data_IF_649704518445
#
_entry.id   IF_649704518445
#
_cell.length_a   1.000
_cell.length_b   1.000
_cell.length_c   1.000
_cell.angle_alpha   90.00
_cell.angle_beta   90.00
_cell.angle_gamma   90.00
#
_symmetry.space_group_name_H-M   'P 1'
#
loop_
_entity.id
_entity.type
_entity.pdbx_description
1 polymer ?
#
# COMPACT_ATOMS: atom_id res chain seq x y z
N UNK A 1 49.01 13.06 42.30
CA UNK A 1 47.94 12.61 42.25
C UNK A 1 46.22 12.77 42.28
N UNK A 2 46.07 14.45 41.75
CA UNK A 2 45.13 15.14 41.51
C UNK A 2 44.72 15.03 40.02
N UNK A 3 46.16 15.11 39.11
CA UNK A 3 46.20 14.79 37.43
C UNK A 3 45.68 12.94 37.57
N UNK A 4 46.08 12.24 37.77
CA UNK A 4 45.61 10.69 37.47
C UNK A 4 43.97 11.08 37.76
N UNK A 5 43.59 11.59 39.47
CA UNK A 5 42.42 11.50 39.35
C UNK A 5 41.30 11.85 38.23
N UNK A 6 41.87 13.38 37.92
CA UNK A 6 40.94 13.86 37.07
C UNK A 6 40.63 13.14 35.61
N UNK A 7 41.93 12.23 34.81
CA UNK A 7 42.47 11.89 34.07
C UNK A 7 41.12 10.67 33.88
N UNK A 8 41.16 10.01 35.23
CA UNK A 8 40.21 8.79 35.53
C UNK A 8 38.71 9.43 35.44
N UNK A 9 38.53 9.94 35.67
CA UNK A 9 36.84 10.41 35.76
C UNK A 9 36.60 11.19 34.07
N UNK A 10 37.97 11.34 33.47
CA UNK A 10 37.53 12.23 31.75
C UNK A 10 37.34 11.01 31.41
N UNK A 11 37.91 9.86 31.90
CA UNK A 11 37.99 8.26 31.07
C UNK A 11 36.85 7.43 31.18
N UNK A 12 36.41 7.83 32.52
CA UNK A 12 34.80 7.58 32.60
C UNK A 12 33.46 8.46 31.82
N UNK A 13 33.38 9.60 32.20
CA UNK A 13 32.70 10.18 31.45
C UNK A 13 32.44 9.64 29.87
N UNK A 14 33.65 9.07 29.45
CA UNK A 14 33.76 8.70 27.69
C UNK A 14 33.32 7.70 27.70
N UNK A 15 33.41 6.85 28.44
CA UNK A 15 32.81 5.40 28.32
C UNK A 15 31.35 5.15 29.01
N UNK A 16 30.54 6.27 29.40
CA UNK A 16 29.40 6.14 30.08
C UNK A 16 28.50 6.82 28.78
N UNK A 17 28.66 7.26 27.72
CA UNK A 17 27.90 7.63 26.52
C UNK A 17 27.51 6.52 25.31
N UNK A 18 27.32 4.99 25.60
CA UNK A 18 26.86 4.44 25.34
C UNK A 18 25.36 4.95 24.96
N UNK A 19 25.26 5.56 23.73
CA UNK A 19 24.02 6.11 23.12
C UNK A 19 23.65 4.57 22.58
N UNK A 20 22.98 4.07 23.04
CA UNK A 20 21.70 3.03 22.19
C UNK A 20 21.09 3.71 21.21
N UNK A 21 21.38 3.57 20.36
CA UNK A 21 21.06 3.82 18.89
C UNK A 21 19.64 3.32 18.71
N UNK A 22 18.13 3.99 19.27
CA UNK A 22 17.22 3.30 19.12
C UNK A 22 16.90 3.66 17.75
N UNK A 23 17.09 2.49 17.40
CA UNK A 23 16.56 2.30 15.34
C UNK A 23 14.80 2.88 16.05
N UNK A 24 14.71 3.95 15.72
CA UNK A 24 13.00 4.39 15.16
C UNK A 24 13.16 3.89 14.30
N UNK A 25 12.73 2.52 13.38
CA UNK A 25 12.61 2.57 12.50
C UNK A 25 11.01 3.18 11.84
N UNK A 26 11.18 4.33 11.27
CA UNK A 26 10.51 5.61 10.53
C UNK A 26 9.80 4.64 9.70
N UNK A 27 8.77 4.28 10.26
CA UNK A 27 7.54 3.41 9.62
C UNK A 27 6.86 4.90 8.74
N UNK A 28 7.20 4.35 7.16
CA UNK A 28 6.64 5.23 6.07
C UNK A 28 5.45 4.37 5.45
N UNK A 29 4.46 4.40 5.61
CA UNK A 29 3.35 4.26 5.20
C UNK A 29 2.28 5.08 4.39
N UNK A 30 2.60 5.07 2.92
CA UNK A 30 1.82 6.24 2.21
C UNK A 30 1.01 6.06 1.40
N UNK A 31 -0.30 6.67 1.14
CA UNK A 31 -1.23 6.98 0.13
C UNK A 31 -0.56 7.99 -1.09
N UNK A 32 -0.08 6.97 -2.29
CA UNK A 32 0.47 7.62 -3.38
C UNK A 32 -0.41 7.14 -4.51
N UNK A 33 -0.50 8.06 -5.69
CA UNK A 33 -1.07 7.97 -7.04
C UNK A 33 0.05 6.90 -7.69
N UNK A 34 -1.07 6.27 -9.15
CA UNK A 34 -0.53 5.06 -9.87
C UNK A 34 -1.56 5.19 -10.69
N UNK A 35 -0.43 5.65 -12.16
CA UNK A 35 -1.19 5.22 -13.44
C UNK A 35 -1.40 3.94 -13.68
N UNK A 36 -2.59 3.48 -14.11
CA UNK A 36 -3.16 1.79 -14.54
C UNK A 36 -3.99 2.01 -15.21
N UNK A 37 -3.65 1.07 -16.54
CA UNK A 37 -5.01 0.83 -17.50
C UNK A 37 -5.61 -0.02 -17.10
N UNK A 38 -6.64 0.37 -17.84
CA UNK A 38 -8.26 -0.36 -17.69
C UNK A 38 -8.95 -0.56 -18.40
N UNK A 39 -9.57 -2.21 -18.68
CA UNK A 39 -10.33 -2.56 -20.33
C UNK A 39 -11.29 -3.20 -19.62
N UNK A 40 -12.83 -3.00 -20.06
CA UNK A 40 -13.82 -2.97 -19.23
C UNK A 40 -14.91 -3.42 -20.65
N UNK A 41 -15.14 -5.08 -20.32
CA UNK A 41 -15.86 -5.49 -21.50
C UNK A 41 -17.44 -5.25 -21.00
N UNK A 42 -18.63 -4.95 -21.88
CA UNK A 42 -20.02 -4.80 -22.31
C UNK A 42 -20.49 -5.64 -22.28
N UNK A 43 -21.29 -6.47 -22.29
CA UNK A 43 -21.99 -7.68 -22.39
C UNK A 43 -23.96 -7.74 -22.75
N UNK A 44 -24.38 -7.71 -23.76
CA UNK A 44 -25.86 -7.34 -24.01
C UNK A 44 -26.55 -8.74 -22.80
N UNK A 45 -27.94 -8.98 -23.07
CA UNK A 45 -29.15 -9.63 -22.25
C UNK A 45 -28.75 -11.30 -22.68
N UNK A 46 -27.82 -12.05 -23.79
CA UNK A 46 -27.57 -12.52 -24.38
C UNK A 46 -26.39 -13.35 -24.05
N UNK A 47 -25.43 -12.64 -23.57
CA UNK A 47 -24.10 -12.67 -23.15
C UNK A 47 -22.82 -12.68 -24.11
N UNK A 48 -23.72 -11.85 -25.29
CA UNK A 48 -22.24 -11.29 -26.37
C UNK A 48 -21.85 -10.58 -26.05
N UNK A 49 -20.73 -10.10 -26.62
CA UNK A 49 -19.71 -8.96 -26.53
C UNK A 49 -20.19 -7.77 -26.94
N UNK A 50 -20.94 -6.53 -26.54
CA UNK A 50 -21.33 -5.69 -27.10
C UNK A 50 -20.43 -4.63 -27.64
N UNK A 51 -19.43 -4.28 -26.72
CA UNK A 51 -18.47 -3.38 -26.58
C UNK A 51 -17.10 -3.79 -25.56
N UNK A 52 -16.22 -3.25 -26.09
CA UNK A 52 -14.87 -3.31 -25.19
C UNK A 52 -14.19 -1.48 -24.85
N UNK A 53 -14.19 -1.30 -23.78
CA UNK A 53 -13.68 -0.03 -23.53
C UNK A 53 -12.38 -0.14 -22.78
N UNK A 54 -11.68 0.42 -22.53
CA UNK A 54 -10.22 0.85 -22.35
C UNK A 54 -9.74 2.32 -22.10
N UNK A 55 -8.91 2.76 -20.71
CA UNK A 55 -8.06 4.27 -20.96
C UNK A 55 -7.38 3.67 -19.61
N UNK A 56 -6.30 5.06 -19.43
CA UNK A 56 -5.56 4.75 -18.43
C UNK A 56 -5.84 6.20 -17.46
N UNK A 57 -6.17 5.57 -16.40
CA UNK A 57 -6.31 6.64 -15.37
C UNK A 57 -5.82 6.53 -13.88
N UNK A 58 -5.57 7.40 -13.13
CA UNK A 58 -4.79 7.79 -11.95
C UNK A 58 -5.79 7.10 -10.95
N UNK A 59 -4.95 6.23 -10.33
CA UNK A 59 -5.52 5.18 -9.08
C UNK A 59 -4.79 5.30 -7.65
N UNK A 60 -5.49 5.26 -6.36
CA UNK A 60 -4.22 5.37 -5.17
C UNK A 60 -4.10 3.92 -4.56
N UNK A 61 -3.17 3.91 -4.21
CA UNK A 61 -1.86 2.90 -4.13
C UNK A 61 -1.76 3.02 -2.43
N UNK A 62 -1.20 1.79 -1.78
CA UNK A 62 -0.64 2.10 -0.38
C UNK A 62 0.64 1.48 -0.88
N UNK A 63 1.76 2.37 -0.17
CA UNK A 63 3.25 1.61 -0.71
C UNK A 63 3.67 2.37 0.63
N UNK A 64 4.86 1.37 1.51
CA UNK A 64 5.69 1.76 2.48
C UNK A 64 6.18 0.98 3.02
N UNK A 65 6.62 0.88 4.23
CA UNK A 65 7.42 0.40 5.06
C UNK A 65 6.55 0.52 6.56
N UNK A 66 6.34 -1.00 7.45
CA UNK A 66 5.98 -1.15 8.58
C UNK A 66 6.69 -2.06 9.39
N UNK A 67 7.19 -1.47 11.24
CA UNK A 67 7.92 -2.32 11.87
C UNK A 67 7.25 -3.61 11.97
N UNK A 68 8.30 -4.91 11.87
CA UNK A 68 7.58 -5.97 12.43
C UNK A 68 8.77 -6.53 12.89
N UNK A 69 8.14 -7.23 14.06
CA UNK A 69 9.48 -8.03 14.32
C UNK A 69 8.89 -9.21 14.74
N UNK A 70 10.15 -10.36 14.95
CA UNK A 70 10.08 -11.77 15.64
C UNK A 70 11.31 -11.96 16.29
N UNK A 71 10.34 -12.41 17.75
CA UNK A 71 11.28 -13.27 18.71
C UNK A 71 11.17 -14.60 19.13
N UNK A 72 12.29 -15.31 19.19
CA UNK A 72 11.76 -16.50 19.73
C UNK A 72 10.62 -17.11 20.78
N UNK A 73 10.29 -18.02 20.93
CA UNK A 73 9.10 -18.46 21.86
C UNK A 73 9.06 -19.87 21.88
N UNK A 74 9.09 -20.19 23.34
CA UNK A 74 8.61 -22.07 23.85
C UNK A 74 6.81 -21.94 23.88
N UNK A 75 6.08 -20.62 24.14
CA UNK A 75 4.90 -20.63 23.95
C UNK A 75 3.94 -21.07 22.49
N UNK A 76 4.92 -20.34 21.72
CA UNK A 76 4.29 -20.41 19.90
C UNK A 76 4.55 -21.93 19.56
N UNK A 77 3.69 -22.61 18.93
CA UNK A 77 3.98 -23.99 17.83
C UNK A 77 4.88 -23.70 17.08
N UNK A 78 5.13 -22.53 16.36
CA UNK A 78 5.96 -22.22 15.54
C UNK A 78 7.55 -22.05 15.84
N UNK A 79 7.72 -21.79 17.32
CA UNK A 79 9.55 -21.66 17.76
C UNK A 79 9.18 -20.08 18.17
N UNK A 80 8.37 -19.28 17.27
CA UNK A 80 8.44 -17.54 16.98
C UNK A 80 7.46 -17.20 16.97
N UNK A 81 7.46 -16.31 18.43
CA UNK A 81 6.16 -14.75 19.00
C UNK A 81 6.59 -14.27 17.17
N UNK A 82 5.60 -13.72 16.85
CA UNK A 82 5.86 -12.74 15.50
C UNK A 82 4.80 -11.64 15.76
N UNK A 83 5.30 -10.53 15.42
CA UNK A 83 4.40 -9.07 15.37
C UNK A 83 4.84 -8.71 14.18
N UNK A 84 3.59 -8.65 13.24
CA UNK A 84 3.81 -8.12 11.74
C UNK A 84 2.91 -7.18 11.28
N UNK A 85 2.88 -6.45 10.85
CA UNK A 85 2.39 -5.04 10.25
C UNK A 85 2.84 -4.95 8.24
N UNK A 86 1.37 -4.45 8.07
CA UNK A 86 1.51 -4.38 6.43
C UNK A 86 0.72 -2.91 6.08
N UNK A 87 1.63 -2.06 5.13
CA UNK A 87 1.11 -0.59 4.68
C UNK A 87 -0.44 -1.04 3.68
N UNK A 88 -1.35 -1.37 4.15
CA UNK A 88 -2.53 -1.69 3.87
C UNK A 88 -3.59 -0.28 3.86
N UNK A 89 -4.51 -0.32 2.80
CA UNK A 89 -5.89 0.08 2.77
C UNK A 89 -6.43 0.32 4.07
N UNK A 90 -7.07 1.35 4.84
CA UNK A 90 -7.71 0.99 6.09
C UNK A 90 -9.13 1.21 5.48
N UNK A 91 -9.48 2.46 4.69
CA UNK A 91 -10.62 2.00 3.68
C UNK A 91 -10.78 2.64 2.49
N UNK A 92 -12.04 1.99 1.39
CA UNK A 92 -11.86 1.73 0.02
C UNK A 92 -13.23 3.45 -0.11
N UNK A 93 -12.59 4.12 -1.17
CA UNK A 93 -13.64 5.35 -1.63
C UNK A 93 -14.09 4.61 -2.97
N UNK A 94 -15.44 4.71 -3.26
CA UNK A 94 -16.04 4.55 -4.68
C UNK A 94 -16.07 5.65 -5.19
N UNK A 95 -15.37 5.56 -7.25
CA UNK A 95 -15.30 6.78 -7.78
C UNK A 95 -15.54 6.27 -9.13
N UNK A 96 -17.06 6.94 -9.89
CA UNK A 96 -16.62 6.75 -11.24
C UNK A 96 -15.70 7.19 -12.02
N UNK A 97 -15.30 6.71 -13.31
CA UNK A 97 -14.53 6.66 -14.35
C UNK A 97 -15.11 6.53 -15.67
N UNK A 98 -14.46 7.55 -16.32
CA UNK A 98 -15.24 7.07 -17.97
C UNK A 98 -14.28 6.93 -18.54
N UNK A 99 -14.18 5.81 -19.51
CA UNK A 99 -13.50 4.91 -20.51
C UNK A 99 -13.93 5.84 -21.81
N UNK A 100 -12.91 6.26 -22.50
CA UNK A 100 -13.25 6.59 -24.10
C UNK A 100 -12.57 5.80 -25.07
N UNK A 101 -11.62 4.83 -24.94
CA UNK A 101 -11.35 4.52 -25.72
C UNK A 101 -12.41 2.58 -26.10
N UNK A 102 -13.28 2.87 -26.61
CA UNK A 102 -14.58 1.90 -26.97
C UNK A 102 -14.50 1.25 -28.30
N UNK A 103 -14.69 0.02 -28.23
CA UNK A 103 -14.39 -1.05 -29.64
C UNK A 103 -15.67 -1.77 -29.61
N UNK A 104 -16.26 -2.56 -30.89
CA UNK A 104 -17.22 -3.34 -31.30
C UNK A 104 -16.67 -4.61 -30.84
N UNK A 105 -17.06 -5.37 -31.34
CA UNK A 105 -17.18 -6.87 -31.19
C UNK A 105 -16.29 -7.48 -32.57
N UNK A 106 -16.03 -6.19 -33.68
CA UNK A 106 -15.02 -6.54 -34.77
C UNK A 106 -13.73 -5.53 -35.02
N UNK A 107 -13.36 -4.75 -33.44
CA UNK A 107 -12.62 -4.01 -33.27
C UNK A 107 -12.64 -2.59 -33.82
N UNK A 108 -13.66 -2.38 -34.48
CA UNK A 108 -14.14 -1.13 -35.29
C UNK A 108 -14.24 -0.13 -33.83
N UNK A 109 -13.66 1.23 -34.04
CA UNK A 109 -13.59 2.13 -32.73
C UNK A 109 -15.24 2.78 -32.71
N UNK A 110 -15.67 2.85 -31.32
CA UNK A 110 -17.08 3.55 -31.22
C UNK A 110 -16.84 5.41 -31.32
N UNK A 111 -17.57 5.90 -31.98
CA UNK A 111 -17.43 7.04 -32.05
C UNK A 111 -18.79 7.93 -31.54
N UNK A 112 -20.14 6.99 -31.65
CA UNK A 112 -21.27 7.92 -30.77
C UNK A 112 -21.19 8.08 -29.53
N UNK A 113 -21.94 9.25 -29.01
CA UNK A 113 -22.02 9.52 -27.94
C UNK A 113 -22.15 8.23 -27.06
N UNK A 114 -23.20 7.35 -26.81
CA UNK A 114 -23.36 6.73 -26.56
C UNK A 114 -22.78 5.91 -26.04
N UNK A 115 -22.09 5.39 -27.41
CA UNK A 115 -21.73 3.52 -27.35
C UNK A 115 -19.56 4.12 -27.24
N UNK A 116 -19.88 5.82 -27.69
CA UNK A 116 -17.86 6.38 -27.64
C UNK A 116 -17.29 5.83 -25.96
N UNK A 117 -18.43 6.10 -25.44
CA UNK A 117 -17.66 6.42 -23.69
C UNK A 117 -18.53 4.99 -22.78
N UNK A 118 -18.07 4.89 -21.78
CA UNK A 118 -18.17 3.92 -20.61
C UNK A 118 -17.82 4.38 -19.42
N UNK A 119 -18.91 4.50 -18.58
CA UNK A 119 -18.84 4.96 -16.98
C UNK A 119 -18.81 3.84 -16.59
N UNK A 120 -17.76 3.35 -15.59
CA UNK A 120 -17.34 2.38 -14.68
C UNK A 120 -17.49 2.78 -13.07
N UNK A 121 -17.62 1.71 -12.50
CA UNK A 121 -17.16 2.31 -10.34
C UNK A 121 -16.22 1.42 -10.35
N UNK A 122 -15.33 2.06 -9.53
CA UNK A 122 -14.10 1.94 -9.37
C UNK A 122 -14.18 2.25 -7.36
N UNK A 123 -12.88 1.03 -6.87
CA UNK A 123 -12.86 1.00 -5.59
C UNK A 123 -11.06 1.49 -5.57
N UNK A 124 -10.92 2.47 -4.92
CA UNK A 124 -9.29 2.56 -4.42
C UNK A 124 -9.22 3.61 -2.93
N UNK A 125 -7.73 2.88 -2.34
CA UNK A 125 -7.51 3.12 -1.00
C UNK A 125 -7.98 4.46 -0.87
N UNK A 126 -8.45 4.85 0.20
CA UNK A 126 -8.65 6.36 0.48
C UNK A 126 -7.45 7.05 1.68
N UNK A 127 -6.91 5.64 2.73
CA UNK A 127 -6.18 6.15 3.51
C UNK A 127 -5.34 5.01 3.37
N UNK A 128 -4.17 4.84 3.64
CA UNK A 128 -2.75 3.48 4.09
C UNK A 128 -2.50 3.86 5.38
N UNK A 129 -2.24 2.66 5.95
CA UNK A 129 -1.88 2.39 7.40
C UNK A 129 -1.07 1.06 7.62
N UNK A 130 -0.27 1.29 8.41
CA UNK A 130 0.56 -0.07 8.99
C UNK A 130 -0.40 -0.49 10.01
N UNK A 131 -1.16 -1.92 9.32
CA UNK A 131 -2.24 -2.51 10.05
C UNK A 131 -1.81 -4.02 10.09
N UNK A 132 -2.01 -4.51 11.61
CA UNK A 132 -1.51 -6.07 11.84
C UNK A 132 -1.70 -7.31 10.78
N UNK A 133 -1.09 -8.20 10.71
CA UNK A 133 -1.07 -9.28 9.71
C UNK A 133 -2.04 -9.99 10.08
N UNK A 134 -2.93 -10.41 9.65
CA UNK A 134 -3.89 -11.36 9.88
C UNK A 134 -4.87 -11.08 10.67
N UNK A 135 -4.95 -9.48 10.81
CA UNK A 135 -6.44 -8.86 10.94
C UNK A 135 -7.19 -9.22 10.32
N UNK A 136 -8.91 -9.43 10.24
CA UNK A 136 -9.75 -9.77 9.20
C UNK A 136 -10.89 -9.08 9.42
N UNK A 137 -10.75 -7.73 10.27
CA UNK A 137 -11.47 -7.06 10.68
C UNK A 137 -11.83 -5.67 9.43
N UNK A 138 -13.12 -5.71 9.17
CA UNK A 138 -13.45 -5.81 7.35
C UNK A 138 -15.05 -4.82 7.68
#
# INVERSE_FOLDING_TARGET
>A
MFIFALFFVLTAFIYMNDTVAQVTDDENCETLQSEVHITKDQYDEIGRLKRTCSGDITVTKCEGFCSSQVQPSVASTTGFSKECYCCRESYLKERHITLHHCYDADGIKLMNEEDGVMEIKIREPAECKCIKCGDISR
#
